data_IF_312018629822
#
_entry.id   IF_312018629822
#
_cell.length_a   1.000
_cell.length_b   1.000
_cell.length_c   1.000
_cell.angle_alpha   90.00
_cell.angle_beta   90.00
_cell.angle_gamma   90.00
#
_symmetry.space_group_name_H-M   'P 1'
#
loop_
_entity.id
_entity.type
_entity.pdbx_description
1 polymer ?
#
# COMPACT_ATOMS: atom_id res chain seq x y z
N UNK A 1 7.73 -3.85 5.83
CA UNK A 1 8.17 -3.22 4.09
C UNK A 1 7.35 -1.88 4.14
N UNK A 2 6.81 -0.98 3.38
CA UNK A 2 6.56 -0.03 3.29
C UNK A 2 4.84 -0.17 2.67
N UNK A 3 5.23 -0.21 1.46
CA UNK A 3 4.42 -0.75 0.54
C UNK A 3 2.71 -1.72 0.72
N UNK A 4 3.12 -2.61 2.09
CA UNK A 4 2.81 -3.82 2.66
C UNK A 4 1.87 -2.61 3.91
N UNK A 5 2.02 -2.15 4.13
CA UNK A 5 1.59 -1.01 5.22
C UNK A 5 0.80 -0.12 4.61
N UNK A 6 0.52 0.17 3.38
CA UNK A 6 -0.64 0.83 2.58
C UNK A 6 -1.15 0.12 1.76
N UNK A 7 -1.10 -1.59 1.87
CA UNK A 7 -2.24 -2.32 0.94
C UNK A 7 -3.44 -2.21 1.17
N UNK A 8 -3.65 -2.25 2.90
CA UNK A 8 -5.01 -2.70 2.94
C UNK A 8 -6.12 -1.35 3.16
N UNK A 9 -6.54 -0.81 2.25
CA UNK A 9 -6.83 0.41 2.34
C UNK A 9 -8.55 0.51 3.16
N UNK A 10 -8.71 -0.12 3.86
CA UNK A 10 -10.08 -0.68 4.41
C UNK A 10 -9.48 0.18 5.83
N UNK A 11 -8.63 -0.19 6.14
CA UNK A 11 -7.73 0.08 7.54
C UNK A 11 -8.32 1.88 7.42
N UNK A 12 -7.66 2.51 6.78
CA UNK A 12 -7.57 4.19 7.28
C UNK A 12 -9.22 4.36 7.12
N UNK A 13 -9.45 3.99 6.67
CA UNK A 13 -11.73 4.34 6.96
C UNK A 13 -11.74 3.73 8.01
N UNK A 14 -11.95 2.72 8.47
CA UNK A 14 -12.08 1.76 9.62
C UNK A 14 -11.48 2.68 10.96
N UNK A 15 -10.80 3.34 10.99
CA UNK A 15 -9.54 4.26 11.81
C UNK A 15 -10.65 5.95 11.91
N UNK A 16 -10.82 6.25 10.51
CA UNK A 16 -11.27 7.25 10.62
C UNK A 16 -12.58 7.32 11.12
N UNK A 17 -13.59 6.15 10.48
CA UNK A 17 -15.16 6.05 10.92
C UNK A 17 -15.03 5.97 12.71
N UNK A 18 -14.46 5.34 13.23
CA UNK A 18 -14.55 4.84 14.12
C UNK A 18 -13.96 5.76 15.38
N UNK A 19 -13.10 6.96 15.20
CA UNK A 19 -12.46 7.77 15.86
C UNK A 19 -13.56 8.85 15.68
N UNK A 20 -14.23 9.17 14.59
CA UNK A 20 -15.42 10.26 14.49
C UNK A 20 -16.12 10.13 14.92
N UNK A 21 -16.84 9.06 15.04
CA UNK A 21 -18.16 8.51 15.55
C UNK A 21 -17.84 8.52 16.92
N UNK A 22 -17.26 7.72 17.77
CA UNK A 22 -16.54 7.47 19.11
C UNK A 22 -16.07 8.29 19.60
N UNK A 23 -15.23 9.25 19.20
CA UNK A 23 -14.41 10.56 19.66
C UNK A 23 -15.12 11.43 19.65
N UNK A 24 -15.62 12.15 18.35
CA UNK A 24 -16.18 13.16 17.90
C UNK A 24 -17.62 13.17 17.99
N UNK A 25 -17.73 11.95 18.08
CA UNK A 25 -19.51 12.14 18.17
C UNK A 25 -20.21 12.56 17.07
N UNK A 26 -19.64 12.57 15.79
CA UNK A 26 -20.28 12.72 14.72
C UNK A 26 -21.24 11.09 14.20
N UNK A 27 -22.60 11.38 13.95
CA UNK A 27 -23.07 10.55 12.69
C UNK A 27 -22.24 9.77 12.11
N UNK A 28 -23.12 8.83 11.86
CA UNK A 28 -22.19 8.18 10.36
C UNK A 28 -22.47 9.14 9.09
N UNK A 29 -23.48 9.50 8.63
CA UNK A 29 -23.75 10.58 7.90
C UNK A 29 -22.80 11.89 7.65
N UNK A 30 -22.87 12.55 8.68
CA UNK A 30 -21.74 13.56 9.02
C UNK A 30 -20.34 13.35 8.98
N UNK A 31 -20.03 12.50 9.22
CA UNK A 31 -18.69 12.24 9.12
C UNK A 31 -18.06 11.72 7.40
N UNK A 32 -18.82 11.14 6.76
CA UNK A 32 -19.10 10.42 5.68
C UNK A 32 -19.03 12.39 4.88
N UNK A 33 -19.84 12.87 5.05
CA UNK A 33 -19.99 14.40 3.94
C UNK A 33 -18.96 15.23 4.72
N UNK A 34 -18.33 15.37 6.04
CA UNK A 34 -17.15 15.58 6.14
C UNK A 34 -15.71 15.14 5.20
N UNK A 35 -15.80 14.09 5.50
CA UNK A 35 -14.84 12.86 4.66
C UNK A 35 -15.18 13.57 2.93
N UNK A 36 -16.27 13.51 2.25
CA UNK A 36 -16.62 14.10 1.05
C UNK A 36 -16.00 15.21 1.05
N UNK A 37 -16.87 16.74 1.64
CA UNK A 37 -16.22 17.96 1.73
C UNK A 37 -14.84 18.51 1.55
N UNK A 38 -13.94 17.55 2.73
CA UNK A 38 -12.74 17.68 2.67
C UNK A 38 -11.76 17.04 1.29
N UNK A 39 -11.97 16.12 0.67
CA UNK A 39 -11.77 15.93 -0.59
C UNK A 39 -12.11 16.73 -1.78
N UNK A 40 -13.20 17.54 -1.61
CA UNK A 40 -13.20 18.25 -2.97
C UNK A 40 -12.49 19.03 -2.55
N UNK A 41 -12.48 20.13 -1.43
CA UNK A 41 -11.63 21.50 -0.54
C UNK A 41 -10.19 20.85 -0.76
N UNK A 42 -9.72 20.40 -1.12
CA UNK A 42 -8.23 19.30 -1.25
C UNK A 42 -8.01 19.41 -2.74
N UNK A 43 -9.29 19.10 -3.82
CA UNK A 43 -9.03 19.37 -5.51
C UNK A 43 -8.44 17.86 -5.59
N UNK A 44 -8.24 17.17 -4.93
CA UNK A 44 -8.55 15.29 -5.24
C UNK A 44 -9.89 14.89 -5.44
N UNK A 45 -10.73 15.70 -5.68
CA UNK A 45 -12.13 14.94 -5.67
C UNK A 45 -13.05 15.75 -6.63
N UNK A 46 -13.64 15.64 -7.70
CA UNK A 46 -14.43 16.48 -8.28
C UNK A 46 -15.93 16.28 -7.91
N UNK A 47 -16.62 15.51 -7.60
CA UNK A 47 -17.97 15.08 -7.12
C UNK A 47 -18.21 15.76 -5.70
N UNK A 48 -18.80 16.69 -5.56
CA UNK A 48 -19.25 16.71 -3.64
C UNK A 48 -20.47 16.12 -3.44
N UNK A 49 -20.97 15.01 -4.47
CA UNK A 49 -21.91 14.18 -3.94
C UNK A 49 -21.37 13.27 -2.91
N UNK A 50 -21.81 13.12 -1.62
CA UNK A 50 -21.79 12.23 -0.66
C UNK A 50 -21.47 10.57 -1.23
N UNK A 51 -20.94 9.45 -1.04
CA UNK A 51 -21.39 8.61 -1.16
C UNK A 51 -22.47 7.88 -0.10
N UNK A 52 -22.97 7.01 -0.54
CA UNK A 52 -24.16 6.09 0.49
C UNK A 52 -23.46 5.39 1.65
N UNK A 53 -23.92 5.65 2.83
CA UNK A 53 -23.10 5.01 3.70
C UNK A 53 -22.96 3.78 4.32
N UNK A 54 -23.73 2.84 3.60
CA UNK A 54 -23.37 1.36 2.61
C UNK A 54 -22.69 1.54 2.42
N UNK A 55 -22.06 2.18 1.05
CA UNK A 55 -20.67 1.74 0.31
C UNK A 55 -19.26 2.22 1.10
N UNK A 56 -19.58 3.12 1.67
CA UNK A 56 -18.32 3.64 3.14
C UNK A 56 -18.48 2.67 4.34
N UNK A 57 -19.41 2.33 4.17
CA UNK A 57 -19.21 1.06 5.20
C UNK A 57 -18.32 -0.19 4.77
N UNK A 58 -18.25 -0.47 3.46
CA UNK A 58 -18.21 -1.68 2.58
C UNK A 58 -16.82 -1.56 2.50
N UNK A 59 -16.24 -0.05 2.24
CA UNK A 59 -15.16 0.49 2.42
C UNK A 59 -13.84 0.40 3.73
N UNK A 60 -14.61 0.28 4.70
CA UNK A 60 -14.08 0.03 6.02
C UNK A 60 -13.74 -1.84 6.21
N UNK A 61 -14.28 -2.60 5.22
CA UNK A 61 -14.54 -4.00 5.42
C UNK A 61 -13.57 -4.54 4.08
N UNK A 62 -13.63 -3.79 3.13
CA UNK A 62 -12.67 -4.04 1.85
C UNK A 62 -11.82 -3.46 1.08
N UNK A 63 -10.78 -3.82 0.59
CA UNK A 63 -9.89 -3.15 0.19
C UNK A 63 -10.17 -2.36 -1.08
N UNK A 64 -10.84 -1.77 -1.64
CA UNK A 64 -11.84 -1.42 -3.05
C UNK A 64 -11.73 0.86 -2.20
N UNK A 65 -11.83 1.11 -1.10
CA UNK A 65 -11.81 2.31 -0.71
C UNK A 65 -11.08 3.02 -1.61
N UNK A 66 -11.67 4.50 -2.53
CA UNK A 66 -10.37 4.61 -3.59
C UNK A 66 -9.88 5.84 -2.50
N UNK A 67 -8.50 5.62 -3.32
CA UNK A 67 -7.28 6.78 -2.93
C UNK A 67 -7.63 8.03 -1.59
N UNK A 68 -8.46 8.48 -3.00
CA UNK A 68 -9.30 10.43 -1.90
C UNK A 68 -9.27 9.85 -0.64
N UNK A 69 -10.17 9.00 -0.46
CA UNK A 69 -10.97 8.95 0.78
C UNK A 69 -10.29 8.17 1.41
N UNK A 70 -8.48 7.58 1.52
CA UNK A 70 -7.54 7.36 2.34
C UNK A 70 -7.27 8.63 2.59
N UNK A 71 -6.85 9.74 1.63
CA UNK A 71 -6.15 10.71 1.93
C UNK A 71 -6.74 11.63 2.70
N UNK A 72 -8.09 12.01 2.87
CA UNK A 72 -9.16 12.31 3.48
C UNK A 72 -9.56 12.41 4.48
N UNK A 73 -9.47 10.67 4.83
CA UNK A 73 -9.54 10.73 6.08
C UNK A 73 -8.30 10.69 7.41
N UNK A 74 -7.12 10.61 6.70
CA UNK A 74 -5.85 10.81 7.41
C UNK A 74 -5.31 12.24 7.27
N UNK A 75 -5.74 13.15 6.11
CA UNK A 75 -5.87 14.47 6.43
C UNK A 75 -6.57 14.94 7.93
N UNK A 76 -7.89 14.78 7.78
CA UNK A 76 -8.60 15.34 9.12
C UNK A 76 -8.54 14.42 10.23
N UNK A 77 -7.94 13.40 10.26
CA UNK A 77 -7.83 12.87 11.47
C UNK A 77 -6.02 13.63 11.96
N UNK A 78 -5.27 13.61 11.47
CA UNK A 78 -4.33 14.98 11.58
C UNK A 78 -4.63 16.72 12.42
N UNK A 79 -6.14 17.10 11.12
CA UNK A 79 -6.38 18.40 11.77
C UNK A 79 -7.13 17.83 13.09
N UNK A 80 -7.66 16.87 13.19
CA UNK A 80 -8.11 16.84 14.80
C UNK A 80 -7.11 16.34 15.86
N UNK A 81 -5.88 16.18 15.30
CA UNK A 81 -4.52 16.24 16.59
C UNK A 81 -4.71 14.64 16.88
N UNK A 82 -5.14 13.75 16.03
CA UNK A 82 -5.04 12.49 16.44
C UNK A 82 -3.41 12.19 15.62
N UNK A 83 -2.88 11.51 16.70
CA UNK A 83 -1.52 11.09 16.55
C UNK A 83 -1.73 9.29 15.70
N UNK A 84 -0.63 8.98 15.13
CA UNK A 84 -0.69 7.80 14.57
C UNK A 84 -0.01 6.48 15.45
N UNK A 85 -0.66 5.32 15.78
CA UNK A 85 -0.40 4.95 16.40
C UNK A 85 0.39 3.61 16.18
N UNK A 86 -0.17 2.85 14.92
CA UNK A 86 0.45 1.47 14.45
C UNK A 86 1.48 2.00 13.61
N UNK A 87 2.25 1.03 13.18
CA UNK A 87 3.72 1.57 12.11
C UNK A 87 2.27 1.74 10.44
N UNK A 88 1.07 0.95 10.61
CA UNK A 88 0.55 1.30 9.72
C UNK A 88 -0.42 2.59 9.25
N UNK A 89 -0.71 2.76 10.87
CA UNK A 89 -1.19 4.21 10.38
C UNK A 89 -0.22 5.63 9.99
N UNK A 90 1.12 5.47 10.73
CA UNK A 90 2.33 5.96 10.37
C UNK A 90 2.53 5.78 8.58
N UNK A 91 2.04 4.76 8.26
CA UNK A 91 2.27 4.30 6.88
C UNK A 91 1.18 5.00 5.84
N UNK A 92 -0.40 4.69 6.23
CA UNK A 92 -0.85 5.80 5.65
C UNK A 92 -0.77 7.20 5.87
N UNK A 93 -0.83 7.97 7.44
CA UNK A 93 -1.10 9.11 7.17
C UNK A 93 0.30 9.89 6.46
N UNK A 94 1.32 9.50 6.27
CA UNK A 94 2.74 9.75 5.44
C UNK A 94 2.62 9.94 4.24
N UNK A 95 1.66 8.42 3.60
CA UNK A 95 1.69 8.14 1.96
C UNK A 95 0.60 9.65 2.20
N UNK A 96 -1.07 10.14 2.67
CA UNK A 96 -1.78 11.01 2.50
C UNK A 96 -0.78 12.58 2.23
N UNK A 97 0.22 12.53 3.34
CA UNK A 97 0.80 14.31 3.50
C UNK A 97 1.76 14.22 1.89
N UNK A 98 2.32 13.18 1.60
CA UNK A 98 3.08 13.27 0.21
C UNK A 98 2.01 13.45 -1.02
N UNK A 99 0.99 12.68 -0.42
CA UNK A 99 -0.01 12.62 -1.79
C UNK A 99 -0.54 14.25 -1.92
N UNK A 100 -0.71 14.95 -0.63
CA UNK A 100 -0.77 16.06 -0.77
C UNK A 100 0.70 17.29 -1.50
N UNK A 101 1.16 17.09 -1.70
CA UNK A 101 2.59 17.42 -1.88
C UNK A 101 3.34 17.98 -0.25
N UNK A 102 2.92 17.75 0.82
CA UNK A 102 3.74 18.04 1.97
C UNK A 102 5.41 17.74 2.16
N UNK A 103 6.23 18.11 2.64
CA UNK A 103 7.41 17.94 2.90
C UNK A 103 7.92 17.42 4.07
N UNK A 104 9.22 17.25 4.39
CA UNK A 104 10.24 16.61 5.35
C UNK A 104 10.24 18.16 6.03
N UNK A 105 9.97 19.42 5.93
CA UNK A 105 10.69 20.50 6.18
C UNK A 105 9.74 20.99 7.72
N UNK A 106 8.59 20.73 7.22
CA UNK A 106 7.50 20.59 8.49
C UNK A 106 7.21 20.08 9.62
N UNK A 107 8.25 18.63 9.29
CA UNK A 107 7.85 17.74 10.44
C UNK A 107 9.22 17.36 11.00
N UNK A 108 9.58 17.34 12.34
CA UNK A 108 10.52 16.33 13.11
C UNK A 108 10.19 14.83 13.30
N UNK A 109 11.65 14.19 14.02
CA UNK A 109 11.54 12.99 14.46
C UNK A 109 10.69 11.64 13.37
N UNK A 110 9.87 10.95 14.08
CA UNK A 110 9.08 9.92 13.80
C UNK A 110 8.39 10.04 12.43
N UNK A 111 7.83 11.36 12.52
CA UNK A 111 7.14 12.30 11.47
C UNK A 111 8.32 12.29 10.16
N UNK A 112 9.42 12.78 10.18
CA UNK A 112 9.81 12.96 9.14
C UNK A 112 10.40 11.84 8.51
N UNK A 113 10.66 10.98 8.96
CA UNK A 113 11.23 9.57 8.79
C UNK A 113 9.94 9.29 8.22
N UNK A 114 8.67 9.00 8.37
CA UNK A 114 7.57 8.11 7.73
C UNK A 114 7.59 9.09 6.66
N UNK A 115 7.43 10.14 6.52
CA UNK A 115 7.56 11.24 5.38
C UNK A 115 8.28 10.44 4.00
N UNK A 116 9.84 10.39 4.95
CA UNK A 116 10.85 10.31 3.70
C UNK A 116 10.48 8.88 3.47
N UNK A 117 10.20 7.85 3.64
CA UNK A 117 9.98 6.72 3.41
C UNK A 117 8.96 6.46 2.48
N UNK A 118 7.63 7.31 2.74
CA UNK A 118 6.67 7.62 1.84
C UNK A 118 6.87 8.56 0.14
N UNK A 119 7.86 9.35 0.53
CA UNK A 119 8.40 10.34 -0.42
C UNK A 119 9.36 9.12 -1.78
N UNK A 120 10.09 8.35 -1.15
CA UNK A 120 10.75 7.51 -1.66
C UNK A 120 9.96 6.75 -2.28
N UNK A 121 9.22 5.90 -1.88
CA UNK A 121 7.80 5.07 -2.55
C UNK A 121 7.09 5.61 -3.53
N UNK A 122 6.46 7.21 -2.93
CA UNK A 122 5.96 7.47 -4.34
C UNK A 122 7.04 7.49 -5.48
N UNK A 123 7.94 8.25 -5.72
CA UNK A 123 9.01 8.54 -6.81
C UNK A 123 9.15 7.31 -7.54
N UNK A 124 9.37 6.26 -6.88
CA UNK A 124 9.53 4.85 -7.59
C UNK A 124 8.19 4.29 -8.56
N UNK A 125 7.04 4.91 -7.53
CA UNK A 125 5.96 4.28 -8.29
C UNK A 125 5.31 5.39 -9.10
N UNK A 126 5.73 6.67 -9.09
CA UNK A 126 5.64 7.32 -10.25
C UNK A 126 6.32 7.27 -11.89
N UNK A 127 7.44 6.15 -11.55
CA UNK A 127 8.54 6.30 -12.37
C UNK A 127 7.73 4.83 -13.12
N UNK A 128 6.99 4.28 -12.82
CA UNK A 128 6.53 2.94 -12.94
C UNK A 128 6.40 2.66 -14.79
N UNK A 129 5.60 3.97 -15.65
CA UNK A 129 5.57 3.82 -17.23
C UNK A 129 7.15 3.84 -17.51
N UNK A 130 8.22 4.61 -17.01
CA UNK A 130 9.67 4.27 -17.30
C UNK A 130 10.24 2.77 -16.95
N UNK A 131 10.13 2.28 -16.15
CA UNK A 131 10.62 1.29 -15.95
C UNK A 131 9.90 0.15 -16.36
N UNK A 132 8.69 0.34 -16.76
CA UNK A 132 8.03 -0.95 -17.55
C UNK A 132 8.40 -0.49 -19.24
N UNK A 133 9.04 0.28 -19.44
CA UNK A 133 9.20 0.70 -20.78
C UNK A 133 10.63 -0.34 -21.11
N UNK A 134 11.46 0.08 -19.76
CA UNK A 134 12.93 -0.49 -20.28
C UNK A 134 13.16 -2.11 -19.92
N UNK A 135 11.90 -2.83 -19.81
CA UNK A 135 12.05 -3.83 -19.00
C UNK A 135 11.08 -4.60 -20.38
N UNK A 136 11.11 -3.86 -21.84
CA UNK A 136 10.22 -4.45 -22.62
C UNK A 136 10.81 -6.03 -23.02
N UNK A 137 11.77 -6.89 -23.04
CA UNK A 137 12.19 -7.85 -23.25
C UNK A 137 11.40 -8.90 -22.26
N UNK A 138 11.05 -8.67 -21.71
CA UNK A 138 10.22 -9.91 -20.55
C UNK A 138 8.80 -9.99 -20.85
N UNK A 139 8.64 -11.28 -20.85
CA UNK A 139 7.32 -11.79 -21.17
C UNK A 139 6.29 -11.17 -20.70
N UNK A 140 6.18 -10.54 -19.12
CA UNK A 140 5.31 -9.52 -18.96
C UNK A 140 6.30 -8.41 -18.45
N UNK A 141 6.24 -7.29 -19.32
CA UNK A 141 7.01 -6.12 -18.42
C UNK A 141 6.14 -5.63 -17.62
N UNK A 142 5.10 -5.76 -17.18
CA UNK A 142 4.24 -5.23 -16.10
C UNK A 142 4.66 -5.89 -14.98
N UNK A 143 4.77 -7.04 -14.66
CA UNK A 143 5.20 -7.94 -13.61
C UNK A 143 6.81 -7.66 -13.45
N UNK A 144 7.16 -7.33 -14.02
CA UNK A 144 8.90 -7.15 -14.17
C UNK A 144 8.84 -5.82 -13.17
N UNK A 145 7.99 -4.88 -13.85
CA UNK A 145 8.35 -3.54 -13.43
C UNK A 145 7.50 -3.74 -11.77
N UNK A 146 6.30 -4.38 -11.38
CA UNK A 146 5.78 -4.63 -10.11
C UNK A 146 7.07 -5.62 -9.45
N UNK A 147 7.63 -6.38 -9.75
CA UNK A 147 9.09 -6.78 -9.01
C UNK A 147 10.01 -5.97 -8.74
N UNK A 148 10.49 -5.04 -9.69
CA UNK A 148 11.56 -3.95 -9.33
C UNK A 148 11.06 -2.78 -8.40
N UNK A 149 9.62 -2.65 -8.74
CA UNK A 149 9.27 -1.20 -7.72
C UNK A 149 8.79 -1.84 -6.48
N UNK A 150 8.76 -3.20 -6.07
CA UNK A 150 8.99 -4.25 -4.53
C UNK A 150 10.47 -4.05 -4.24
N UNK A 151 11.25 -3.73 -4.58
CA UNK A 151 12.57 -3.27 -4.12
C UNK A 151 13.13 -2.23 -4.11
N UNK A 152 12.27 -1.24 -4.98
CA UNK A 152 13.00 0.73 -5.05
C UNK A 152 11.92 1.22 -4.27
N UNK A 153 10.51 0.56 -4.20
CA UNK A 153 9.99 1.33 -3.71
C UNK A 153 9.92 1.09 -1.82
N UNK A 154 10.37 -0.27 -1.62
CA UNK A 154 10.56 -0.64 -0.38
C UNK A 154 11.85 0.02 0.58
N UNK A 155 13.13 0.77 -0.53
CA UNK A 155 14.51 0.41 -0.19
C UNK A 155 15.02 -0.52 0.44
N UNK A 156 14.57 -1.59 -0.24
CA UNK A 156 15.39 -3.15 0.36
C UNK A 156 16.23 -3.22 -1.20
N UNK A 157 17.58 -4.06 -0.91
CA UNK A 157 18.43 -4.53 -1.98
C UNK A 157 17.93 -5.93 -1.97
N UNK A 158 17.84 -6.71 -0.87
CA UNK A 158 16.97 -7.81 -1.18
C UNK A 158 15.67 -8.70 -0.14
N UNK A 159 14.98 -9.30 -1.12
CA UNK A 159 13.95 -9.62 -0.87
C UNK A 159 13.33 -10.98 -1.01
N UNK A 160 12.76 -11.98 -0.37
CA UNK A 160 12.56 -13.21 -0.36
C UNK A 160 11.41 -13.23 -1.81
N UNK A 161 10.77 -14.63 -2.18
CA UNK A 161 10.05 -14.29 -3.19
C UNK A 161 8.44 -14.34 -2.53
N UNK A 162 8.66 -14.85 -1.39
CA UNK A 162 7.07 -14.51 -0.85
C UNK A 162 6.95 -12.68 -0.41
N UNK A 163 8.09 -12.55 -0.32
CA UNK A 163 7.85 -11.00 -0.11
C UNK A 163 7.52 -10.30 -1.03
N UNK A 164 8.39 -10.96 -2.59
CA UNK A 164 7.62 -9.87 -4.07
C UNK A 164 6.44 -10.09 -4.04
N UNK A 165 6.21 -11.55 -4.10
CA UNK A 165 4.30 -11.61 -3.91
C UNK A 165 3.52 -11.38 -3.28
N UNK A 166 3.74 -10.74 -1.77
CA UNK A 166 2.77 -10.07 -1.28
C UNK A 166 2.51 -8.93 -1.37
N UNK A 167 3.86 -8.11 -2.18
CA UNK A 167 3.78 -6.64 -2.76
C UNK A 167 3.10 -6.32 -3.89
N UNK A 168 2.81 -7.87 -4.93
CA UNK A 168 2.78 -8.03 -5.78
C UNK A 168 0.80 -7.99 -6.42
N UNK A 169 0.21 -9.30 -5.34
CA UNK A 169 -1.20 -9.76 -5.51
C UNK A 169 -1.71 -8.53 -4.02
N UNK A 170 -2.82 -8.60 -4.71
CA UNK A 170 -3.98 -7.50 -4.01
C UNK A 170 -5.14 -8.44 -3.51
N UNK A 171 -4.73 -9.80 -3.87
CA UNK A 171 -6.03 -10.67 -3.33
C UNK A 171 -6.64 -10.27 -1.77
N UNK A 172 -8.05 -10.37 -1.63
CA UNK A 172 -8.10 -10.49 0.02
C UNK A 172 -7.87 -11.37 0.68
N UNK A 173 -7.32 -12.51 0.15
CA UNK A 173 -6.77 -13.72 1.06
C UNK A 173 -4.99 -13.35 1.68
N UNK A 174 -4.49 -12.86 0.41
CA UNK A 174 -3.10 -12.17 0.58
C UNK A 174 -3.09 -10.90 1.59
N UNK A 175 -3.58 -9.76 1.25
CA UNK A 175 -3.99 -8.79 2.34
C UNK A 175 -4.70 -9.35 3.90
N UNK A 176 -5.16 -10.42 3.82
CA UNK A 176 -5.70 -10.85 5.25
C UNK A 176 -4.61 -10.96 5.92
N UNK A 177 -3.57 -12.31 5.44
CA UNK A 177 -2.21 -12.93 5.82
C UNK A 177 -1.42 -11.59 6.18
N UNK A 178 -0.94 -10.46 4.88
CA UNK A 178 -0.18 -9.48 5.43
C UNK A 178 -0.68 -9.18 6.38
N UNK A 179 -1.63 -8.38 6.59
CA UNK A 179 -1.86 -7.43 8.01
C UNK A 179 -2.11 -8.57 9.26
N UNK A 180 -2.74 -9.97 9.41
CA UNK A 180 -2.09 -10.58 10.67
C UNK A 180 -0.44 -11.10 11.09
N UNK A 181 0.81 -11.39 9.73
CA UNK A 181 1.70 -10.75 9.82
C UNK A 181 2.26 -9.68 10.14
N UNK A 182 1.92 -8.17 9.93
CA UNK A 182 2.41 -7.19 10.48
C UNK A 182 1.83 -6.76 11.57
N UNK A 183 0.68 -7.37 12.39
CA UNK A 183 0.32 -6.92 13.63
C UNK A 183 0.77 -7.96 14.64
N UNK A 184 1.38 -9.70 14.23
CA UNK A 184 2.20 -10.07 14.97
C UNK A 184 3.58 -10.21 15.12
N UNK A 185 4.31 -9.00 14.47
CA UNK A 185 5.79 -8.78 14.07
C UNK A 185 6.55 -9.84 12.99
N UNK A 186 5.33 -10.84 11.92
CA UNK A 186 6.35 -11.76 11.50
C UNK A 186 6.39 -11.26 10.11
N UNK A 187 7.26 -12.16 9.61
CA UNK A 187 7.52 -11.88 8.33
C UNK A 187 6.06 -12.77 7.22
N UNK A 188 6.23 -12.27 6.32
CA UNK A 188 5.35 -12.94 5.31
C UNK A 188 6.24 -14.14 4.47
N UNK A 189 5.44 -15.34 4.33
CA UNK A 189 6.84 -16.63 4.41
C UNK A 189 6.04 -17.24 3.13
N UNK A 190 7.23 -18.18 2.72
CA UNK A 190 6.75 -19.23 1.72
C UNK A 190 5.60 -19.67 1.90
N UNK A 191 5.32 -20.66 3.29
CA UNK A 191 3.88 -21.68 3.51
C UNK A 191 2.56 -19.81 3.20
N UNK A 192 2.93 -18.82 4.00
CA UNK A 192 1.86 -18.03 3.61
C UNK A 192 1.36 -18.24 1.76
N UNK A 193 2.57 -18.17 0.98
CA UNK A 193 2.30 -18.23 0.02
C UNK A 193 1.32 -19.49 -0.64
N UNK A 194 1.38 -20.59 -0.50
CA UNK A 194 1.48 -21.83 -0.62
C UNK A 194 -0.39 -21.69 -0.18
N UNK A 195 -0.36 -21.58 0.72
CA UNK A 195 -2.00 -21.18 1.18
C UNK A 195 -2.62 -20.50 0.05
N UNK A 196 -2.50 -19.35 0.11
CA UNK A 196 -3.14 -18.10 -0.88
C UNK A 196 -3.16 -18.79 -1.80
N UNK A 197 -2.42 -19.80 -2.61
CA UNK A 197 -2.08 -19.88 -4.18
C UNK A 197 -2.78 -21.56 -4.21
N UNK A 198 -3.71 -22.16 -2.92
CA UNK A 198 -3.92 -23.06 -2.98
C UNK A 198 -5.49 -23.04 -3.02
N UNK A 199 -6.17 -21.92 -2.64
CA UNK A 199 -7.80 -21.50 -2.89
C UNK A 199 -7.92 -20.41 -3.67
N UNK A 200 -6.92 -20.10 -4.34
CA UNK A 200 -7.25 -18.81 -5.13
C UNK A 200 -6.00 -18.76 -6.58
N UNK A 201 -7.09 -19.45 -7.67
CA UNK A 201 -6.73 -19.53 -8.94
C UNK A 201 -6.10 -18.61 -9.55
N UNK A 202 -6.00 -17.78 -9.25
CA UNK A 202 -5.63 -15.98 -9.99
C UNK A 202 -4.23 -15.79 -9.16
N UNK A 203 -3.74 -16.23 -7.97
CA UNK A 203 -3.05 -15.68 -6.70
C UNK A 203 -2.00 -17.13 -7.52
N UNK A 204 -2.63 -18.33 -7.62
CA UNK A 204 -1.92 -19.30 -8.40
C UNK A 204 -1.01 -19.01 -9.90
N UNK A 205 -1.87 -18.29 -10.91
CA UNK A 205 -1.24 -17.66 -11.74
C UNK A 205 0.00 -16.51 -11.77
N UNK A 206 -0.84 -15.88 -10.99
CA UNK A 206 0.33 -14.49 -10.78
C UNK A 206 1.41 -15.28 -10.12
N UNK A 207 1.67 -16.46 -9.16
CA UNK A 207 2.58 -17.06 -8.31
C UNK A 207 3.70 -17.26 -9.35
N UNK A 208 3.12 -18.20 -10.82
CA UNK A 208 3.59 -19.16 -12.00
C UNK A 208 4.34 -17.40 -12.56
N UNK A 209 3.55 -17.22 -13.02
CA UNK A 209 3.50 -15.40 -13.80
C UNK A 209 5.13 -14.75 -13.41
N UNK A 210 4.85 -14.65 -11.88
CA UNK A 210 6.21 -14.21 -10.90
C UNK A 210 7.45 -15.03 -11.29
N UNK A 211 7.42 -16.11 -10.76
CA UNK A 211 8.59 -16.94 -10.60
C UNK A 211 9.19 -16.99 -12.41
N UNK A 212 8.50 -17.39 -13.34
CA UNK A 212 8.97 -16.68 -14.96
C UNK A 212 9.76 -15.55 -14.97
N UNK A 213 9.34 -14.69 -14.22
CA UNK A 213 9.66 -13.21 -14.79
C UNK A 213 10.90 -12.63 -13.90
N UNK A 214 11.07 -13.59 -12.57
CA UNK A 214 12.28 -13.33 -11.74
C UNK A 214 13.61 -14.05 -12.26
N UNK A 215 13.02 -15.21 -13.04
CA UNK A 215 14.49 -16.34 -14.18
C UNK A 215 14.59 -15.00 -14.75
N UNK A 216 13.78 -14.32 -15.92
CA UNK A 216 14.07 -13.82 -17.19
C UNK A 216 14.68 -12.50 -16.87
N UNK A 217 14.84 -11.76 -15.55
CA UNK A 217 15.13 -10.62 -14.79
C UNK A 217 16.73 -11.22 -14.60
N UNK A 218 16.55 -12.40 -13.73
CA UNK A 218 18.53 -12.94 -13.57
C UNK A 218 18.87 -12.89 -14.61
N UNK A 219 18.10 -13.23 -15.67
CA UNK A 219 18.82 -14.11 -17.16
C UNK A 219 19.69 -12.45 -17.86
N UNK A 220 18.82 -11.30 -17.70
CA UNK A 220 18.82 -9.93 -17.99
C UNK A 220 20.21 -9.12 -16.90
N UNK A 221 20.39 -9.69 -15.47
CA UNK A 221 21.27 -9.24 -14.89
C UNK A 221 21.08 -8.19 -14.23
N UNK A 222 19.25 -7.91 -14.04
CA UNK A 222 18.67 -6.90 -13.51
C UNK A 222 18.76 -7.69 -11.97
N UNK A 223 18.75 -8.76 -11.31
CA UNK A 223 18.88 -9.63 -10.04
C UNK A 223 19.67 -10.84 -10.19
N UNK A 224 19.79 -10.77 -8.90
CA UNK A 224 20.95 -12.21 -8.64
C UNK A 224 19.43 -13.37 -7.61
N UNK A 225 20.24 -14.66 -7.70
CA UNK A 225 19.53 -15.17 -7.17
C UNK A 225 21.04 -15.80 -5.91
N UNK A 226 20.25 -15.32 -4.30
CA UNK A 226 20.85 -16.40 -3.26
C UNK A 226 21.02 -17.50 -2.82
N UNK A 227 21.88 -18.47 -2.24
CA UNK A 227 21.81 -19.80 -1.45
C UNK A 227 21.08 -19.13 -0.54
N UNK A 228 20.35 -18.58 -0.11
CA UNK A 228 19.39 -18.45 0.91
C UNK A 228 18.33 -17.99 0.71
N UNK A 229 17.43 -17.94 -0.98
CA UNK A 229 16.75 -18.61 -1.00
C UNK A 229 15.91 -17.01 -1.82
N UNK A 230 16.61 -15.59 -0.88
CA UNK A 230 16.93 -14.29 -1.57
C UNK A 230 16.88 -13.96 -2.70
N UNK A 231 16.24 -12.74 -2.88
CA UNK A 231 16.78 -12.33 -4.63
C UNK A 231 17.27 -10.99 -4.27
N UNK A 232 18.51 -10.38 -4.96
CA UNK A 232 18.94 -9.47 -4.99
C UNK A 232 18.68 -8.66 -5.93
N UNK A 233 18.50 -6.82 -5.69
CA UNK A 233 18.94 -6.29 -7.08
C UNK A 233 19.76 -5.65 -7.24
N UNK A 234 19.83 -5.71 -8.88
CA UNK A 234 21.54 -5.15 -9.06
C UNK A 234 21.45 -3.32 -8.84
#
# INVERSE_FOLDING_TARGET
>A
MYSLLIKDRSYPIAVYMNYMTRVKGFTRTQAVDVLTTAAVKMGIRDSAAAPANNTVAEWGKSIEAPLWSVVSAMTILEQFGKVPFTDQEWAFWSYAVVERGGDTVSYTGKWQEWIRKAQVYKAQYEKRGDIRRKLAFATSPQMAMKVILAFRGNQRRSLSIAEVFANIDNSAETVSRVTRKVNSSECFNDEDVMEVVSVNDNAKKLYAELLLTIQELADHKLIDYRSSGNITIT
#
